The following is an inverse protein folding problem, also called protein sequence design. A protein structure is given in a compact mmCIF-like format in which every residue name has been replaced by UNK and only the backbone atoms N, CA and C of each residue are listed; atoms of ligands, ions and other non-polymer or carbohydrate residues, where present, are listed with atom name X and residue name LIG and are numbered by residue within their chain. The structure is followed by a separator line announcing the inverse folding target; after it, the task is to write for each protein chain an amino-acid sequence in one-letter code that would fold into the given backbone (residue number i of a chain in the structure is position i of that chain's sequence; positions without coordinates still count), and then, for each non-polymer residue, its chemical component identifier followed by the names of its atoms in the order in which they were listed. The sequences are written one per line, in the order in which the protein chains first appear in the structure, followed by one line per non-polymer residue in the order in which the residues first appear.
data_IF_436669600267
#
_entry.id   IF_436669600267
#
_cell.length_a   1.000
_cell.length_b   1.000
_cell.length_c   1.000
_cell.angle_alpha   90.00
_cell.angle_beta   90.00
_cell.angle_gamma   90.00
#
_symmetry.space_group_name_H-M   'P 1'
#
loop_
_entity.id
_entity.type
_entity.pdbx_description
1 polymer ?
#
# COMPACT_ATOMS: atom_id res chain seq x y z
N UNK A 1 -15.30 -7.99 -5.18
CA UNK A 1 -15.06 -7.93 -3.66
C UNK A 1 -16.28 -7.36 -2.97
N UNK A 2 -16.85 -6.29 -3.34
CA UNK A 2 -18.38 -5.78 -2.91
C UNK A 2 -19.19 -6.77 -2.16
N UNK A 3 -19.80 -8.01 -2.78
CA UNK A 3 -20.25 -9.05 -2.70
C UNK A 3 -19.98 -10.21 -2.02
N UNK A 4 -18.19 -9.64 -1.68
CA UNK A 4 -17.29 -10.80 -0.20
C UNK A 4 -17.64 -9.79 1.17
N UNK A 5 -17.28 -8.93 0.95
CA UNK A 5 -17.62 -7.82 2.00
C UNK A 5 -18.68 -8.17 2.80
N UNK A 6 -20.11 -7.92 1.64
CA UNK A 6 -21.53 -7.66 2.41
C UNK A 6 -22.13 -8.80 2.91
N UNK A 7 -21.47 -10.18 2.76
CA UNK A 7 -22.07 -11.35 3.03
C UNK A 7 -20.75 -11.40 4.61
N UNK A 8 -19.95 -11.25 4.65
CA UNK A 8 -19.16 -11.08 5.95
C UNK A 8 -19.90 -9.88 6.70
N UNK A 9 -20.14 -8.85 6.52
CA UNK A 9 -20.84 -7.97 7.09
C UNK A 9 -22.30 -8.48 7.88
N UNK A 10 -23.53 -9.31 6.78
CA UNK A 10 -24.37 -9.98 6.93
C UNK A 10 -24.50 -11.23 7.98
N UNK A 11 -23.10 -11.93 8.16
CA UNK A 11 -22.64 -13.03 8.82
C UNK A 11 -22.54 -12.32 10.49
N UNK A 12 -21.86 -11.11 9.99
CA UNK A 12 -21.80 -10.15 11.73
C UNK A 12 -22.98 -9.78 12.02
N UNK A 13 -23.88 -8.98 11.46
CA UNK A 13 -25.72 -8.74 12.13
C UNK A 13 -26.06 -9.73 12.65
N UNK A 14 -25.99 -11.05 12.04
CA UNK A 14 -26.60 -12.17 12.05
C UNK A 14 -26.30 -12.68 13.22
N UNK A 15 -24.98 -12.71 13.75
CA UNK A 15 -24.15 -13.53 15.16
C UNK A 15 -23.53 -12.59 15.52
N UNK A 16 -23.86 -11.78 16.44
CA UNK A 16 -23.53 -11.28 17.68
C UNK A 16 -22.71 -12.14 18.49
N UNK A 17 -23.04 -12.91 18.81
CA UNK A 17 -22.27 -13.79 19.67
C UNK A 17 -20.94 -14.89 19.33
N UNK A 18 -21.72 -15.67 17.98
CA UNK A 18 -21.09 -16.86 17.84
C UNK A 18 -19.98 -16.42 16.44
N UNK A 19 -19.58 -14.85 16.42
CA UNK A 19 -18.31 -13.93 16.10
C UNK A 19 -17.40 -14.70 16.75
N UNK A 20 -17.31 -15.28 18.42
CA UNK A 20 -16.01 -15.65 18.88
C UNK A 20 -15.53 -17.16 18.77
N UNK A 21 -16.98 -18.36 18.19
CA UNK A 21 -16.97 -19.33 17.77
C UNK A 21 -16.66 -19.91 16.22
N UNK A 22 -16.51 -18.86 15.18
CA UNK A 22 -15.76 -19.04 13.89
C UNK A 22 -16.41 -19.68 13.20
N UNK A 23 -17.66 -19.34 12.73
CA UNK A 23 -18.82 -19.41 12.15
C UNK A 23 -18.53 -18.24 10.91
N UNK A 24 -18.03 -17.29 10.68
CA UNK A 24 -17.40 -16.35 9.97
C UNK A 24 -15.99 -16.83 9.44
N UNK A 25 -15.16 -17.53 10.15
CA UNK A 25 -13.56 -17.75 9.64
C UNK A 25 -13.42 -18.28 8.37
N UNK A 26 -14.24 -18.58 7.74
CA UNK A 26 -14.47 -19.23 5.96
C UNK A 26 -14.56 -18.09 5.17
N UNK A 27 -15.58 -17.39 5.14
CA UNK A 27 -15.37 -15.91 4.50
C UNK A 27 -14.26 -15.10 5.39
N UNK A 28 -13.95 -15.05 6.71
CA UNK A 28 -13.03 -14.28 6.64
C UNK A 28 -11.35 -14.33 6.04
N UNK A 29 -11.06 -16.42 5.64
CA UNK A 29 -10.09 -16.17 5.67
C UNK A 29 -9.87 -15.77 3.71
N UNK A 30 -11.56 -15.90 3.13
CA UNK A 30 -11.07 -15.53 1.49
C UNK A 30 -10.93 -13.90 1.41
N UNK A 31 -11.41 -13.24 2.32
CA UNK A 31 -11.23 -11.91 2.25
C UNK A 31 -10.09 -11.51 2.67
N UNK A 32 -9.41 -11.59 3.95
CA UNK A 32 -8.19 -11.91 3.93
C UNK A 32 -6.77 -11.91 2.76
N UNK A 33 -7.14 -13.34 2.03
CA UNK A 33 -6.67 -14.11 1.02
C UNK A 33 -6.55 -12.76 -0.25
N UNK A 34 -7.68 -12.10 -0.33
CA UNK A 34 -7.88 -10.89 -1.13
C UNK A 34 -7.21 -9.61 -1.28
N UNK A 35 -7.24 -9.28 0.26
CA UNK A 35 -7.26 -8.26 0.39
C UNK A 35 -5.29 -8.47 0.36
N UNK A 36 -4.75 -9.64 1.16
CA UNK A 36 -2.94 -9.85 0.61
C UNK A 36 -2.42 -9.74 -0.42
N UNK A 37 -3.62 -10.39 -1.63
CA UNK A 37 -2.56 -10.07 -3.10
C UNK A 37 -2.73 -8.93 -3.31
N UNK A 38 -3.75 -7.89 -3.36
CA UNK A 38 -4.01 -6.72 -3.62
C UNK A 38 -3.06 -5.52 -3.09
N UNK A 39 -2.93 -6.03 -1.77
CA UNK A 39 -1.76 -5.12 -1.14
C UNK A 39 -0.46 -5.82 -1.38
N UNK A 40 -0.04 -6.61 -1.78
CA UNK A 40 1.04 -7.15 -2.51
C UNK A 40 1.66 -6.86 -3.58
N UNK A 41 0.61 -6.42 -4.58
CA UNK A 41 0.44 -5.69 -6.29
C UNK A 41 1.22 -4.67 -5.93
N UNK A 42 0.24 -3.53 -4.95
CA UNK A 42 -0.03 -2.51 -4.92
C UNK A 42 1.31 -1.57 -4.33
N UNK A 43 1.84 -2.65 -2.83
CA UNK A 43 3.43 -2.26 -2.92
C UNK A 43 4.38 -2.92 -3.62
N UNK A 44 4.14 -3.35 -4.49
CA UNK A 44 5.05 -3.38 -5.54
C UNK A 44 5.35 -2.67 -6.47
N UNK A 45 3.94 -1.81 -6.65
CA UNK A 45 3.69 -0.44 -7.65
C UNK A 45 4.59 0.40 -6.79
N UNK A 46 4.35 1.16 -5.66
CA UNK A 46 4.65 1.98 -4.93
C UNK A 46 5.81 1.85 -4.95
N UNK A 47 6.67 0.95 -4.21
CA UNK A 47 8.19 0.72 -4.52
C UNK A 47 9.04 0.84 -5.77
N UNK A 48 8.22 0.96 -6.92
CA UNK A 48 9.04 1.06 -8.34
C UNK A 48 8.94 2.58 -8.07
N UNK A 49 7.59 3.11 -8.07
CA UNK A 49 7.71 4.46 -8.24
C UNK A 49 8.61 5.24 -7.36
N UNK A 50 8.41 4.81 -6.02
CA UNK A 50 9.06 5.97 -5.07
C UNK A 50 10.59 5.05 -5.30
N UNK A 51 11.25 4.48 -5.94
CA UNK A 51 12.78 4.06 -6.70
C UNK A 51 12.78 5.13 -7.47
N UNK A 52 11.77 5.76 -8.67
CA UNK A 52 12.29 6.50 -9.82
C UNK A 52 12.56 7.62 -8.85
N UNK A 53 11.25 7.93 -8.18
CA UNK A 53 11.52 9.42 -7.11
C UNK A 53 12.39 9.64 -6.76
N UNK A 54 13.21 8.87 -6.17
CA UNK A 54 14.36 9.21 -5.54
C UNK A 54 15.93 9.24 -6.44
N UNK A 55 15.47 8.59 -7.50
CA UNK A 55 16.77 8.47 -8.57
C UNK A 55 16.11 9.96 -8.68
N UNK A 56 15.38 10.34 -9.49
CA UNK A 56 15.40 11.82 -9.46
C UNK A 56 15.23 13.04 -8.61
N UNK A 57 15.15 12.78 -7.18
CA UNK A 57 15.30 13.58 -6.46
C UNK A 57 17.24 13.72 -6.02
N UNK A 58 17.89 12.18 -6.25
CA UNK A 58 19.56 12.73 -6.26
C UNK A 58 20.16 13.73 -7.26
N UNK A 59 19.41 13.17 -8.72
CA UNK A 59 19.66 13.91 -9.46
C UNK A 59 19.60 15.46 -9.56
N UNK A 60 18.74 15.63 -9.18
CA UNK A 60 18.20 17.20 -9.07
C UNK A 60 19.19 17.82 -8.08
N UNK A 61 19.34 17.24 -7.24
CA UNK A 61 20.03 17.54 -5.63
C UNK A 61 21.63 17.53 -6.08
N UNK A 62 22.26 16.77 -7.27
CA UNK A 62 23.91 16.86 -7.21
C UNK A 62 23.69 18.10 -8.43
N UNK A 63 22.38 18.01 -9.59
CA UNK A 63 22.32 19.56 -10.51
C UNK A 63 22.62 20.90 -9.62
N UNK A 64 21.93 20.86 -8.07
CA UNK A 64 21.60 22.16 -7.55
C UNK A 64 23.20 22.38 -7.24
N UNK A 65 23.56 21.00 -6.24
CA UNK A 65 25.00 21.40 -5.79
C UNK A 65 26.17 21.57 -6.41
N UNK A 66 26.36 21.23 -8.11
CA UNK A 66 26.92 21.20 -9.04
C UNK A 66 26.67 23.27 -9.82
N UNK A 67 25.53 23.79 -9.52
CA UNK A 67 25.37 24.78 -9.67
C UNK A 67 25.65 25.82 -8.70
N UNK A 68 25.49 25.50 -7.21
CA UNK A 68 25.88 26.30 -6.30
C UNK A 68 27.14 26.51 -5.89
N UNK A 69 28.20 25.51 -6.11
CA UNK A 69 29.97 24.96 -6.59
C UNK A 69 29.85 26.11 -7.46
N UNK A 70 29.51 25.95 -8.64
CA UNK A 70 29.50 26.83 -9.85
C UNK A 70 29.42 28.57 -9.94
N UNK A 71 28.42 28.79 -9.04
CA UNK A 71 27.86 30.30 -8.67
C UNK A 71 28.96 30.71 -7.68
N UNK A 72 29.38 30.15 -6.58
CA UNK A 72 30.67 30.40 -5.82
C UNK A 72 31.84 30.30 -6.23
N UNK A 73 32.33 29.55 -6.99
CA UNK A 73 33.52 29.93 -7.67
C UNK A 73 34.20 31.03 -8.75
N UNK A 74 32.56 31.92 -9.52
CA UNK A 74 32.44 32.97 -9.74
C UNK A 74 32.44 34.33 -9.53
N UNK A 75 32.62 34.16 -8.42
CA UNK A 75 32.30 35.20 -7.20
C UNK A 75 33.21 35.11 -6.79
#
# INVERSE_FOLDING_TARGET
MVQIIEQFQKCHVGHPVAKFFGECTGLKIKIDLCFRREKALKRKANFQESKKLEERLQAYRKETNERDYDLTQNL
#
